data_IF_676746040432
#
_entry.id   IF_676746040432
#
_cell.length_a   1.000
_cell.length_b   1.000
_cell.length_c   1.000
_cell.angle_alpha   90.00
_cell.angle_beta   90.00
_cell.angle_gamma   90.00
#
_symmetry.space_group_name_H-M   'P 1'
#
loop_
_entity.id
_entity.type
_entity.pdbx_description
1 polymer ?
#
# COMPACT_ATOMS: atom_id res chain seq x y z
N UNK A 1 9.41 -30.10 7.66
CA UNK A 1 9.60 -29.89 8.81
C UNK A 1 10.03 -28.13 8.53
N UNK A 2 11.02 -28.13 8.25
CA UNK A 2 11.81 -26.79 8.08
C UNK A 2 11.07 -26.23 6.46
N UNK A 3 10.68 -26.55 5.31
CA UNK A 3 9.77 -25.46 4.69
C UNK A 3 8.58 -25.20 5.39
N UNK A 4 7.69 -26.01 5.83
CA UNK A 4 6.35 -25.28 6.82
C UNK A 4 7.25 -24.40 7.90
N UNK A 5 7.88 -23.97 8.85
CA UNK A 5 8.54 -23.36 9.13
C UNK A 5 9.03 -21.55 8.42
N UNK A 6 9.82 -21.97 7.34
CA UNK A 6 10.50 -20.86 6.55
C UNK A 6 9.12 -20.26 5.39
N UNK A 7 8.18 -21.33 5.07
CA UNK A 7 6.68 -20.82 4.52
C UNK A 7 5.89 -19.81 5.52
N UNK A 8 5.69 -20.32 6.64
CA UNK A 8 5.45 -18.97 7.64
C UNK A 8 5.68 -17.87 8.21
N UNK A 9 7.21 -18.08 8.04
CA UNK A 9 7.70 -16.81 8.50
C UNK A 9 7.73 -15.93 7.00
N UNK A 10 8.21 -16.67 5.99
CA UNK A 10 7.54 -15.56 4.57
C UNK A 10 6.35 -15.08 4.69
N UNK A 11 4.79 -15.67 5.03
CA UNK A 11 3.95 -15.11 5.08
C UNK A 11 4.00 -14.45 6.04
N UNK A 12 4.29 -14.55 7.53
CA UNK A 12 4.14 -13.02 8.24
C UNK A 12 4.85 -12.06 7.49
N UNK A 13 5.92 -12.37 7.13
CA UNK A 13 6.75 -11.16 6.43
C UNK A 13 5.97 -10.19 5.34
N UNK A 14 5.35 -11.17 4.59
CA UNK A 14 4.71 -10.79 3.58
C UNK A 14 3.48 -9.85 4.24
N UNK A 15 2.34 -10.19 5.22
CA UNK A 15 0.86 -9.46 5.93
C UNK A 15 2.09 -8.44 6.51
N UNK A 16 3.37 -8.63 7.23
CA UNK A 16 3.99 -7.34 8.04
C UNK A 16 4.05 -6.35 6.96
N UNK A 17 4.55 -6.20 5.83
CA UNK A 17 4.87 -5.39 4.76
C UNK A 17 3.79 -4.95 4.12
N UNK A 18 2.49 -5.63 4.02
CA UNK A 18 1.34 -5.15 3.41
C UNK A 18 0.47 -4.63 4.31
N UNK A 19 0.45 -4.81 5.78
CA UNK A 19 -0.18 -3.98 6.65
C UNK A 19 0.52 -2.51 6.85
N UNK A 20 2.13 -2.65 6.29
CA UNK A 20 2.80 -1.41 6.49
C UNK A 20 2.29 -0.50 5.14
N UNK A 21 2.19 -1.34 4.17
CA UNK A 21 1.67 -0.43 2.98
C UNK A 21 -0.33 0.29 3.37
N UNK A 22 -0.75 -0.23 3.62
CA UNK A 22 -2.05 -0.46 4.01
C UNK A 22 -1.95 1.46 5.29
N UNK A 23 -1.28 0.86 6.57
CA UNK A 23 -0.82 2.06 7.15
C UNK A 23 -0.76 3.81 6.46
N UNK A 24 0.63 3.42 5.63
CA UNK A 24 1.05 4.86 4.85
C UNK A 24 -0.21 5.28 4.20
N UNK A 25 -1.13 4.11 3.37
CA UNK A 25 -1.79 4.63 2.54
C UNK A 25 -3.20 5.37 2.82
N UNK A 26 -3.15 4.76 4.07
CA UNK A 26 -4.72 4.78 5.09
C UNK A 26 -4.27 6.74 6.03
N UNK A 27 -3.17 6.62 6.47
CA UNK A 27 -2.73 7.79 6.73
C UNK A 27 -2.82 9.15 5.60
N UNK A 28 -2.26 8.91 4.65
CA UNK A 28 -2.24 9.51 3.73
C UNK A 28 -3.68 9.94 3.29
N UNK A 29 -4.79 9.28 2.89
CA UNK A 29 -6.27 9.45 2.54
C UNK A 29 -6.88 9.85 4.45
N UNK A 30 -6.43 9.81 4.75
CA UNK A 30 -6.95 10.96 6.42
C UNK A 30 -6.57 12.22 6.20
N UNK A 31 -4.82 12.35 6.01
CA UNK A 31 -4.01 13.61 5.45
C UNK A 31 -5.11 14.40 4.81
N UNK A 32 -5.21 14.23 3.72
CA UNK A 32 -6.08 14.77 2.53
C UNK A 32 -7.35 14.69 2.72
N UNK A 33 -7.57 14.17 3.18
CA UNK A 33 -9.47 14.23 3.79
C UNK A 33 -9.81 15.09 4.86
N UNK A 34 -8.93 15.78 5.82
CA UNK A 34 -9.19 16.64 7.00
C UNK A 34 -7.90 17.57 6.64
N UNK A 35 -7.57 17.93 5.45
CA UNK A 35 -6.68 18.93 4.44
C UNK A 35 -5.65 19.40 5.76
N UNK A 36 -5.17 18.06 5.83
CA UNK A 36 -3.51 17.95 6.69
C UNK A 36 -2.50 19.24 6.02
N UNK A 37 -1.71 19.84 6.66
CA UNK A 37 -0.61 20.52 5.94
C UNK A 37 0.19 19.71 5.67
N UNK A 38 0.46 18.06 6.45
CA UNK A 38 1.05 17.23 6.20
C UNK A 38 0.96 16.01 4.83
N UNK A 39 -0.42 16.41 4.49
CA UNK A 39 -0.99 15.21 3.20
C UNK A 39 0.32 15.06 2.52
N UNK A 40 1.13 16.28 1.66
CA UNK A 40 2.04 15.89 0.70
C UNK A 40 3.57 14.61 0.79
N UNK A 41 3.73 14.91 2.36
CA UNK A 41 4.77 14.25 2.87
C UNK A 41 4.06 12.69 3.35
N UNK A 42 2.92 12.54 3.54
CA UNK A 42 2.09 11.18 3.90
C UNK A 42 1.95 10.49 2.75
N UNK A 43 1.51 11.38 1.72
CA UNK A 43 1.31 10.80 0.48
C UNK A 43 2.57 10.25 -0.34
N UNK A 44 3.97 11.03 -0.07
CA UNK A 44 5.47 10.62 -0.26
C UNK A 44 5.85 9.28 -0.11
N UNK A 45 5.42 9.32 1.47
CA UNK A 45 5.75 7.97 2.43
C UNK A 45 4.87 6.60 1.96
N UNK A 46 3.77 6.56 1.30
CA UNK A 46 2.84 5.85 0.81
C UNK A 46 3.34 5.43 -0.89
N UNK A 47 3.83 6.69 -1.29
CA UNK A 47 4.51 6.28 -2.71
C UNK A 47 5.75 5.32 -2.68
N UNK A 48 6.63 5.91 -1.54
CA UNK A 48 7.77 5.26 -0.96
C UNK A 48 7.84 3.74 -0.62
N UNK A 49 6.86 3.38 -0.09
CA UNK A 49 6.23 2.58 0.80
C UNK A 49 5.59 0.92 -0.18
N UNK A 50 5.14 1.13 -1.78
CA UNK A 50 5.09 0.28 -2.33
C UNK A 50 6.57 0.35 -4.25
N UNK A 51 7.73 1.37 -3.93
CA UNK A 51 8.60 0.83 -4.37
C UNK A 51 9.27 -0.03 -4.38
N UNK A 52 9.88 -0.25 -3.19
CA UNK A 52 10.90 -1.87 -2.93
C UNK A 52 9.93 -2.95 -3.12
N UNK A 53 11.00 -3.79 -3.29
CA UNK A 53 10.76 -5.68 -3.79
C UNK A 53 10.10 -5.74 -2.08
N UNK A 54 9.41 -6.36 -2.64
CA UNK A 54 8.60 -7.26 -1.06
C UNK A 54 9.38 -8.41 -0.86
N UNK A 55 9.00 -9.08 0.58
CA UNK A 55 9.89 -9.95 1.22
C UNK A 55 10.13 -11.42 -0.10
N UNK A 56 11.32 -11.52 0.20
CA UNK A 56 11.13 -12.99 -0.49
C UNK A 56 11.15 -12.69 -1.81
N UNK A 57 10.82 -11.43 -2.35
CA UNK A 57 10.83 -10.86 -4.03
C UNK A 57 9.20 -11.22 -4.02
N UNK A 58 8.25 -11.44 -3.16
CA UNK A 58 6.60 -12.19 -3.02
C UNK A 58 5.67 -10.73 -3.36
N UNK A 59 4.99 -11.27 -4.41
CA UNK A 59 3.76 -9.89 -4.12
C UNK A 59 3.91 -9.00 -5.02
N UNK A 60 4.84 -9.46 -6.04
CA UNK A 60 5.57 -8.07 -7.04
C UNK A 60 4.05 -7.98 -7.70
N UNK A 61 3.25 -8.79 -8.56
CA UNK A 61 1.87 -8.90 -9.27
C UNK A 61 1.25 -8.23 -8.76
N UNK A 62 1.34 -7.65 -7.43
CA UNK A 62 0.40 -6.90 -6.45
C UNK A 62 1.50 -5.15 -6.57
N UNK A 63 2.32 -5.42 -6.30
CA UNK A 63 2.93 -4.16 -6.21
C UNK A 63 3.48 -3.40 -7.94
N UNK A 64 3.26 -3.67 -8.98
CA UNK A 64 3.24 -3.40 -10.19
C UNK A 64 2.19 -2.88 -10.11
N UNK A 65 0.46 -3.18 -9.74
CA UNK A 65 0.12 -2.50 -9.75
C UNK A 65 -0.71 -1.26 -9.10
N UNK A 66 -0.07 -1.34 -7.67
CA UNK A 66 0.14 -0.30 -6.80
C UNK A 66 1.00 0.77 -7.19
N UNK A 67 2.05 0.48 -7.73
CA UNK A 67 2.86 1.82 -8.32
C UNK A 67 2.41 2.66 -8.81
N UNK A 68 1.89 2.38 -10.02
CA UNK A 68 1.09 3.77 -10.64
C UNK A 68 -0.33 3.88 -10.23
N UNK A 69 -0.85 3.50 -9.38
CA UNK A 69 -1.75 3.76 -8.71
C UNK A 69 -2.01 4.65 -7.74
N UNK A 70 -0.78 4.64 -6.50
CA UNK A 70 -0.33 5.48 -5.89
C UNK A 70 0.49 6.57 -6.47
N UNK A 71 1.03 6.52 -7.38
CA UNK A 71 1.89 7.52 -8.19
C UNK A 71 0.80 8.52 -8.75
N UNK A 72 -0.39 8.10 -9.47
CA UNK A 72 -1.67 8.87 -10.29
C UNK A 72 -2.05 9.37 -9.14
N UNK A 73 -2.64 8.67 -7.89
CA UNK A 73 -3.08 9.56 -6.92
C UNK A 73 -2.02 10.99 -6.04
N UNK A 74 -1.25 10.35 -6.09
CA UNK A 74 0.13 12.12 -5.82
C UNK A 74 -0.18 13.20 -6.78
N UNK A 75 0.07 12.81 -8.11
CA UNK A 75 -0.55 13.73 -9.14
C UNK A 75 -1.82 14.46 -9.19
N UNK A 76 -2.44 13.66 -9.18
CA UNK A 76 -4.09 14.12 -8.99
C UNK A 76 -4.02 15.17 -7.64
N UNK A 77 -3.50 14.81 -6.43
CA UNK A 77 -3.86 15.44 -5.42
C UNK A 77 -2.35 16.86 -5.31
N UNK A 78 -1.36 16.79 -6.45
CA UNK A 78 -0.86 17.75 -6.37
C UNK A 78 -1.03 18.59 -7.53
N UNK A 79 -2.13 18.31 -8.54
CA UNK A 79 -3.05 19.76 -9.48
C UNK A 79 -4.15 19.49 -8.84
N UNK A 80 -4.56 19.35 -7.46
CA UNK A 80 -5.75 19.85 -6.93
C UNK A 80 -6.74 19.05 -6.77
N UNK A 81 -6.88 17.93 -7.79
CA UNK A 81 -8.05 16.85 -8.04
C UNK A 81 -7.99 16.16 -6.86
N UNK A 82 -8.48 16.04 -5.55
CA UNK A 82 -8.90 15.20 -4.16
C UNK A 82 -9.84 14.22 -4.56
N UNK A 83 -11.22 14.24 -5.25
CA UNK A 83 -11.53 13.47 -5.70
C UNK A 83 -11.17 12.34 -6.12
N UNK A 84 -10.15 12.36 -7.15
CA UNK A 84 -9.52 11.50 -8.20
C UNK A 84 -8.40 10.85 -7.39
N UNK A 85 -7.42 12.01 -6.56
CA UNK A 85 -6.58 11.09 -5.70
C UNK A 85 -7.11 10.20 -4.79
N UNK A 86 -8.28 10.73 -3.98
CA UNK A 86 -8.63 9.55 -3.08
C UNK A 86 -9.29 8.55 -3.15
N UNK A 87 -10.02 8.37 -4.86
CA UNK A 87 -10.30 7.51 -5.58
C UNK A 87 -9.14 6.04 -6.21
N UNK A 88 -8.32 6.90 -6.23
CA UNK A 88 -6.64 5.79 -6.30
C UNK A 88 -6.56 5.42 -5.12
N UNK A 89 -6.16 5.96 -4.22
CA UNK A 89 -5.69 5.63 -2.87
C UNK A 89 -6.46 4.72 -2.44
N UNK A 90 -8.15 4.66 -2.48
CA UNK A 90 -9.09 3.54 -1.89
C UNK A 90 -8.97 2.44 -2.51
N UNK A 91 -8.90 2.37 -4.36
CA UNK A 91 -8.41 1.56 -4.84
C UNK A 91 -7.47 0.55 -4.42
N UNK A 92 -6.11 1.27 -4.44
CA UNK A 92 -4.87 0.80 -3.31
C UNK A 92 -4.71 -0.07 -2.47
N UNK A 93 -5.51 0.79 -1.71
CA UNK A 93 -6.02 0.16 0.21
C UNK A 93 -6.70 -1.05 -0.13
N UNK A 94 -7.70 -1.02 -0.89
CA UNK A 94 -8.51 -2.33 -1.11
C UNK A 94 -8.00 -3.68 -1.64
N UNK A 95 -7.36 -2.98 -2.65
CA UNK A 95 -5.82 -4.55 -3.32
C UNK A 95 -5.29 -4.80 -2.27
N UNK A 96 -4.73 -4.51 -1.44
CA UNK A 96 -3.64 -4.83 -0.23
C UNK A 96 -4.39 -5.25 1.08
N UNK A 97 -5.76 -5.07 1.22
CA UNK A 97 -6.58 -5.39 2.20
C UNK A 97 -7.07 -6.94 1.88
N UNK A 98 -7.33 -6.87 0.52
CA UNK A 98 -7.55 -8.32 -0.12
C UNK A 98 -6.47 -9.58 0.14
N UNK A 99 -5.81 -9.07 -0.62
CA UNK A 99 -3.97 -9.80 -0.21
C UNK A 99 -3.97 -9.91 1.07
N UNK A 100 -4.08 -9.15 2.00
CA UNK A 100 -3.87 -9.48 3.56
C UNK A 100 -4.57 -11.00 4.14
N UNK A 101 -6.00 -10.72 3.63
CA UNK A 101 -7.07 -11.52 3.79
C UNK A 101 -6.77 -12.45 3.13
N UNK A 102 -6.21 -12.90 2.04
CA UNK A 102 -6.19 -13.84 1.00
C UNK A 102 -4.66 -14.89 1.81
N UNK A 103 -4.20 -13.97 2.49
CA UNK A 103 -2.61 -14.80 3.27
C UNK A 103 -3.32 -15.03 4.76
N UNK A 104 -3.99 -14.33 5.31
CA UNK A 104 -4.42 -14.89 6.68
C UNK A 104 -5.63 -16.26 6.66
N UNK A 105 -5.78 -16.72 5.55
CA UNK A 105 -6.64 -17.34 4.74
C UNK A 105 -6.02 -18.53 4.68
N UNK A 106 -4.58 -18.81 4.58
CA UNK A 106 -3.73 -19.72 4.52
C UNK A 106 -2.90 -20.33 5.61
#
# INVERSE_FOLDING_TARGET
MRELGEERATTSLRVGHLLRITGYVEAATIAMWTGSPRALVMMGMAEASVRGEGPAGRDEDLLVKLRPMVGEACEYYASGDFPAAMARMRVAQDLVDLRIVALAGE
#
